data_IF_077426006418
#
_entry.id   IF_077426006418
#
_cell.length_a   1.000
_cell.length_b   1.000
_cell.length_c   1.000
_cell.angle_alpha   90.00
_cell.angle_beta   90.00
_cell.angle_gamma   90.00
#
_symmetry.space_group_name_H-M   'P 1'
#
loop_
_entity.id
_entity.type
_entity.pdbx_description
1 polymer ?
#
# COMPACT_ATOMS: atom_id res chain seq x y z
N UNK A 1 -4.07 13.15 -16.38
CA UNK A 1 -3.31 13.43 -14.69
C UNK A 1 -3.78 12.32 -14.36
N UNK A 2 -2.67 11.54 -13.93
CA UNK A 2 -2.73 9.65 -13.50
C UNK A 2 -3.21 10.06 -11.43
N UNK A 3 -4.04 9.38 -11.54
CA UNK A 3 -4.92 9.93 -10.34
C UNK A 3 -3.81 8.97 -9.09
N UNK A 4 -2.49 8.15 -9.41
CA UNK A 4 -2.08 7.47 -8.15
C UNK A 4 -1.01 7.99 -8.50
N UNK A 5 -0.30 9.39 -8.87
CA UNK A 5 1.09 9.97 -8.58
C UNK A 5 1.15 10.88 -7.42
N UNK A 6 1.92 10.66 -6.78
CA UNK A 6 2.46 12.01 -6.34
C UNK A 6 3.04 12.91 -6.60
N UNK A 7 3.56 13.17 -8.16
CA UNK A 7 4.01 13.96 -9.03
C UNK A 7 5.60 14.15 -8.57
N UNK A 8 6.33 15.39 -9.00
CA UNK A 8 7.69 15.33 -9.08
C UNK A 8 7.84 16.14 -7.83
N UNK A 9 9.32 15.60 -7.32
CA UNK A 9 9.69 16.13 -5.63
C UNK A 9 9.66 17.96 -6.02
N UNK A 10 9.14 18.41 -4.78
CA UNK A 10 9.23 20.00 -5.14
C UNK A 10 10.80 20.39 -5.12
N UNK A 11 11.02 21.60 -5.68
CA UNK A 11 12.65 22.54 -5.76
C UNK A 11 12.94 22.31 -3.68
N UNK A 12 14.60 22.09 -3.96
CA UNK A 12 15.35 22.00 -2.93
C UNK A 12 14.72 20.84 -2.25
N UNK A 13 13.80 19.69 -2.63
CA UNK A 13 13.75 18.52 -1.86
C UNK A 13 14.28 17.09 -2.16
N UNK A 14 15.08 16.83 -1.63
CA UNK A 14 15.64 15.08 -2.16
C UNK A 14 14.49 14.05 -1.46
N UNK A 15 14.64 13.45 -2.47
CA UNK A 15 13.35 12.13 -2.32
C UNK A 15 14.62 10.94 -3.21
N UNK A 16 14.84 10.21 -2.39
CA UNK A 16 15.14 8.63 -2.97
C UNK A 16 14.37 7.28 -2.27
N UNK A 17 14.20 6.61 -2.90
CA UNK A 17 13.97 5.10 -2.93
C UNK A 17 14.82 4.30 -2.30
N UNK A 18 14.93 3.68 -1.39
CA UNK A 18 16.15 3.00 -0.69
C UNK A 18 15.63 1.61 -0.62
N UNK A 19 16.47 0.16 -0.69
CA UNK A 19 16.02 -1.25 -0.13
C UNK A 19 16.14 -0.58 1.12
N UNK A 20 16.12 -2.46 1.24
CA UNK A 20 15.79 -2.92 3.20
C UNK A 20 18.08 -2.51 3.62
N UNK A 21 19.05 -2.40 2.78
CA UNK A 21 20.54 -2.17 2.85
C UNK A 21 20.58 -0.76 2.89
N UNK A 22 19.27 0.25 3.00
CA UNK A 22 19.89 1.76 2.65
C UNK A 22 20.49 1.85 1.23
N UNK A 23 20.70 1.26 0.20
CA UNK A 23 21.00 1.58 -1.35
C UNK A 23 19.81 1.93 -1.99
N UNK A 24 20.30 2.76 -2.68
CA UNK A 24 19.00 3.20 -3.75
C UNK A 24 19.10 2.40 -4.61
N UNK A 25 17.88 2.06 -5.36
CA UNK A 25 17.10 1.14 -5.99
C UNK A 25 16.94 1.76 -7.11
N UNK A 26 17.30 1.00 -8.63
CA UNK A 26 16.84 1.47 -9.90
C UNK A 26 15.35 2.09 -9.83
N UNK A 27 15.50 2.70 -11.12
CA UNK A 27 14.18 3.59 -11.29
C UNK A 27 12.79 2.23 -12.07
N UNK A 28 11.68 2.43 -11.28
CA UNK A 28 10.70 1.39 -12.14
C UNK A 28 10.67 0.16 -10.61
N UNK A 29 11.78 0.47 -9.83
CA UNK A 29 11.92 -0.88 -8.75
C UNK A 29 10.95 0.12 -7.66
N UNK A 30 10.17 -0.70 -6.50
CA UNK A 30 9.99 -0.38 -5.11
C UNK A 30 10.94 -0.76 -4.36
N UNK A 31 10.39 0.38 -3.34
CA UNK A 31 11.66 0.70 -2.37
C UNK A 31 10.97 1.70 -0.96
N UNK A 32 11.65 1.63 -0.26
CA UNK A 32 11.08 2.60 0.98
C UNK A 32 11.31 4.15 0.70
N UNK A 33 10.38 4.98 0.81
CA UNK A 33 10.79 6.19 0.45
C UNK A 33 11.33 6.94 1.82
N UNK A 34 12.28 7.88 1.33
CA UNK A 34 13.38 8.68 2.15
C UNK A 34 13.06 10.02 1.79
N UNK A 35 12.99 11.44 2.48
CA UNK A 35 12.81 12.48 1.96
C UNK A 35 13.82 12.96 2.69
N UNK A 36 15.03 14.44 2.18
CA UNK A 36 15.15 14.96 2.68
C UNK A 36 15.22 16.47 2.38
N UNK A 37 15.36 17.24 3.03
CA UNK A 37 15.38 18.94 2.73
C UNK A 37 16.04 19.73 4.20
N UNK A 38 16.35 20.57 3.42
CA UNK A 38 16.86 21.98 4.57
C UNK A 38 16.16 22.61 5.76
N UNK A 39 14.88 21.23 5.80
CA UNK A 39 14.12 21.32 7.23
C UNK A 39 13.58 19.92 7.53
N UNK A 40 14.69 19.58 8.06
CA UNK A 40 14.55 17.90 8.32
C UNK A 40 13.81 17.81 10.29
N UNK A 41 12.92 17.47 10.27
CA UNK A 41 12.09 17.11 11.61
C UNK A 41 13.07 16.59 12.62
N UNK A 42 13.11 16.73 13.88
CA UNK A 42 14.21 16.17 14.83
C UNK A 42 13.57 15.28 15.58
N UNK A 43 12.37 15.00 15.47
CA UNK A 43 11.04 14.32 16.50
C UNK A 43 10.71 14.40 16.45
N UNK A 44 9.50 13.43 16.68
CA UNK A 44 7.95 13.69 17.56
C UNK A 44 8.13 13.96 19.25
N UNK A 45 7.33 15.00 19.70
CA UNK A 45 7.19 14.65 20.92
C UNK A 45 6.41 13.54 21.75
N UNK A 46 7.39 13.09 22.37
CA UNK A 46 6.98 11.88 22.99
C UNK A 46 8.17 10.16 22.82
N UNK A 47 8.96 11.13 21.56
CA UNK A 47 9.88 9.80 21.38
C UNK A 47 9.34 8.94 20.69
N UNK A 48 10.12 8.74 19.41
CA UNK A 48 10.46 8.31 18.37
C UNK A 48 10.79 9.04 17.48
N UNK A 49 12.12 8.61 16.90
CA UNK A 49 12.87 9.29 15.74
C UNK A 49 12.76 8.20 14.46
N UNK A 50 12.26 8.99 13.05
CA UNK A 50 11.74 8.00 11.89
C UNK A 50 13.73 7.81 11.71
N UNK A 51 13.51 6.48 10.59
CA UNK A 51 14.88 6.26 10.58
C UNK A 51 15.23 7.23 9.35
N UNK A 52 16.98 7.05 9.94
CA UNK A 52 17.19 8.35 9.25
C UNK A 52 18.89 7.67 7.86
N UNK A 53 18.94 7.70 7.00
CA UNK A 53 19.58 7.32 6.15
C UNK A 53 20.41 8.01 5.23
N UNK A 54 21.96 8.29 5.18
CA UNK A 54 22.81 9.46 5.10
C UNK A 54 22.14 10.64 4.65
N UNK A 55 21.36 11.53 6.10
CA UNK A 55 20.89 12.70 6.08
C UNK A 55 19.03 12.98 5.39
N UNK A 56 18.59 11.61 5.19
CA UNK A 56 17.20 11.15 4.70
C UNK A 56 16.46 10.84 5.53
N UNK A 57 15.42 11.16 5.57
CA UNK A 57 14.70 10.82 6.47
C UNK A 57 13.45 9.71 5.99
N UNK A 58 13.60 8.42 6.64
CA UNK A 58 12.07 7.50 5.90
C UNK A 58 10.36 8.06 6.04
N UNK A 59 10.06 8.38 5.74
CA UNK A 59 8.21 8.46 5.48
C UNK A 59 7.35 7.62 5.82
N UNK A 60 8.19 6.56 6.29
CA UNK A 60 7.20 5.04 6.16
C UNK A 60 6.19 4.64 5.43
N UNK A 61 6.40 4.97 4.18
CA UNK A 61 6.13 4.61 3.36
C UNK A 61 6.70 3.60 1.82
N UNK A 62 6.38 3.25 1.07
CA UNK A 62 6.80 2.20 -0.09
C UNK A 62 6.51 2.80 -1.38
N UNK A 63 7.31 3.21 -2.14
CA UNK A 63 7.05 3.47 -3.54
C UNK A 63 7.84 3.57 -4.41
N UNK A 64 7.70 3.54 -5.67
CA UNK A 64 9.06 3.88 -6.51
C UNK A 64 9.20 5.31 -7.96
N UNK A 65 10.02 5.18 -8.35
CA UNK A 65 9.50 5.97 -9.64
C UNK A 65 9.85 5.71 -11.03
N UNK A 66 8.99 6.35 -11.87
CA UNK A 66 8.68 5.42 -13.39
C UNK A 66 9.74 6.67 -14.05
N UNK A 67 9.88 6.24 -15.05
CA UNK A 67 10.50 6.75 -16.18
C UNK A 67 10.42 8.13 -16.52
N UNK A 68 9.49 8.62 -16.28
CA UNK A 68 8.63 9.84 -16.30
C UNK A 68 8.88 10.63 -15.12
N UNK A 69 10.10 10.69 -14.26
CA UNK A 69 10.15 11.24 -13.29
C UNK A 69 9.29 11.43 -12.11
N UNK A 70 8.46 10.81 -11.81
CA UNK A 70 7.23 10.95 -11.39
C UNK A 70 7.04 9.87 -9.83
N UNK A 71 6.95 9.97 -8.50
CA UNK A 71 6.85 9.34 -7.76
C UNK A 71 5.53 8.79 -7.46
N UNK A 72 5.42 7.86 -7.68
CA UNK A 72 3.96 6.52 -7.15
C UNK A 72 4.23 5.99 -5.82
N UNK A 73 3.51 6.03 -4.97
CA UNK A 73 3.42 5.65 -3.34
C UNK A 73 2.40 4.53 -3.77
N UNK A 74 2.55 3.31 -3.24
CA UNK A 74 2.74 1.77 -3.10
C UNK A 74 1.85 1.67 -2.07
N UNK A 75 2.11 2.40 -0.65
CA UNK A 75 1.61 2.01 0.42
C UNK A 75 2.32 2.08 1.39
N UNK A 76 2.28 2.00 2.98
CA UNK A 76 2.54 2.17 4.10
C UNK A 76 3.79 0.39 4.40
N UNK A 77 4.96 0.83 4.75
CA UNK A 77 5.60 -0.06 4.61
C UNK A 77 5.58 -0.85 6.19
N UNK A 78 4.48 -0.59 6.86
CA UNK A 78 4.43 -1.52 8.06
C UNK A 78 3.27 -1.95 7.58
N UNK A 79 2.39 -1.93 6.56
CA UNK A 79 1.27 -2.37 5.85
C UNK A 79 1.44 -3.66 4.99
N UNK A 80 3.30 -3.24 4.53
CA UNK A 80 2.97 -4.43 3.61
C UNK A 80 3.40 -5.91 3.97
N UNK A 81 2.82 -6.50 3.07
CA UNK A 81 2.64 -7.95 3.45
C UNK A 81 3.69 -9.15 2.82
N UNK A 82 4.34 -9.49 2.79
CA UNK A 82 5.10 -10.81 1.83
C UNK A 82 4.33 -11.89 1.84
N UNK A 83 4.00 -12.02 0.48
CA UNK A 83 3.31 -13.39 0.42
C UNK A 83 4.01 -14.26 -1.01
N UNK A 84 4.06 -15.74 -0.42
CA UNK A 84 4.71 -16.30 -1.23
C UNK A 84 6.05 -15.35 -1.53
N UNK A 85 6.89 -14.84 -0.89
CA UNK A 85 8.11 -13.72 -1.48
C UNK A 85 7.57 -12.47 -2.24
N UNK A 86 6.43 -12.21 -2.55
CA UNK A 86 6.17 -10.97 -3.42
C UNK A 86 5.84 -10.20 -2.27
N UNK A 87 5.75 -8.81 -2.99
CA UNK A 87 5.34 -7.43 -1.74
C UNK A 87 4.08 -7.10 -2.07
N UNK A 88 2.92 -7.43 -1.32
CA UNK A 88 1.61 -7.05 -1.67
C UNK A 88 1.36 -5.80 -1.00
N UNK A 89 0.86 -4.75 -1.17
CA UNK A 89 0.06 -4.04 -0.70
C UNK A 89 -1.32 -4.11 -0.51
N UNK A 90 -2.08 -3.95 0.51
CA UNK A 90 -3.47 -4.17 1.04
C UNK A 90 -4.06 -3.02 0.37
N UNK A 91 -3.64 -2.01 0.25
CA UNK A 91 -4.01 -0.62 -0.34
C UNK A 91 -4.68 -0.39 -1.61
N UNK A 92 -3.81 -1.14 -2.27
CA UNK A 92 -3.71 -1.04 -3.96
C UNK A 92 -4.55 -2.06 -4.00
N UNK A 93 -4.71 -2.81 -3.51
CA UNK A 93 -5.49 -4.19 -3.64
C UNK A 93 -7.28 -3.61 -3.36
N UNK A 94 -7.69 -2.85 -2.10
CA UNK A 94 -8.73 -2.04 -2.01
C UNK A 94 -8.84 -1.15 -2.86
N UNK A 95 -8.12 -0.20 -3.18
CA UNK A 95 -8.49 0.84 -4.28
C UNK A 95 -8.82 -0.12 -6.07
N UNK A 96 -8.58 -1.54 -6.15
CA UNK A 96 -9.18 -1.94 -7.07
C UNK A 96 -10.66 -2.58 -6.61
N UNK A 97 -10.56 -3.23 -5.60
CA UNK A 97 -12.12 -3.95 -5.23
C UNK A 97 -13.18 -3.00 -5.30
N UNK A 98 -12.77 -1.39 -4.78
CA UNK A 98 -13.59 -0.59 -4.69
C UNK A 98 -13.65 0.38 -5.60
N UNK A 99 -13.60 -0.17 -6.46
CA UNK A 99 -13.47 -0.06 -8.46
C UNK A 99 -15.12 -0.19 -8.97
N UNK A 100 -15.57 -1.36 -7.82
CA UNK A 100 -16.33 -2.74 -8.44
C UNK A 100 -17.81 -2.17 -8.10
N UNK A 101 -19.19 -1.55 -9.03
CA UNK A 101 -20.10 -1.13 -8.80
C UNK A 101 -21.10 -1.83 -7.80
N UNK A 102 -20.63 -2.81 -7.15
CA UNK A 102 -21.27 -3.87 -5.88
C UNK A 102 -20.84 -3.30 -4.82
N UNK A 103 -19.77 -2.94 -5.00
CA UNK A 103 -18.53 -2.80 -3.50
C UNK A 103 -19.42 -1.41 -2.30
N UNK A 104 -19.68 -1.57 -1.39
CA UNK A 104 -20.02 -0.09 -0.82
C UNK A 104 -18.44 0.17 -0.03
N UNK A 105 -17.36 -0.55 0.36
CA UNK A 105 -16.93 -0.64 1.32
C UNK A 105 -15.44 -1.67 1.34
N UNK A 106 -14.74 -1.44 1.54
CA UNK A 106 -13.57 -2.80 1.58
C UNK A 106 -12.35 -2.44 2.35
N UNK A 107 -12.20 -3.46 2.92
CA UNK A 107 -10.89 -3.20 3.43
C UNK A 107 -9.97 -4.35 3.63
N UNK A 108 -8.67 -4.70 3.13
CA UNK A 108 -7.72 -5.85 3.07
C UNK A 108 -6.36 -5.92 4.22
N UNK A 109 -6.57 -7.23 5.00
CA UNK A 109 -5.06 -7.10 5.76
C UNK A 109 -4.48 -8.13 5.82
N UNK A 110 -3.39 -8.28 5.97
CA UNK A 110 -2.32 -9.69 6.21
C UNK A 110 -3.39 -10.03 7.32
N UNK A 111 -3.20 -11.64 6.85
CA UNK A 111 -3.37 -12.64 8.28
C UNK A 111 -2.35 -14.13 7.88
N UNK A 112 -1.88 -14.30 9.31
CA UNK A 112 -0.77 -15.87 8.71
C UNK A 112 -1.26 -16.56 8.24
N UNK A 113 -0.04 -16.78 7.81
CA UNK A 113 -0.99 -18.32 6.50
C UNK A 113 0.85 -19.42 6.45
N UNK A 114 0.73 -20.44 7.43
CA UNK A 114 1.48 -21.49 7.43
C UNK A 114 2.25 -21.79 6.31
N UNK A 115 2.26 -21.90 5.08
CA UNK A 115 2.53 -21.70 3.74
C UNK A 115 3.07 -20.83 2.71
N UNK A 116 2.78 -19.29 3.24
CA UNK A 116 3.47 -18.52 2.71
C UNK A 116 3.71 -16.88 3.46
N UNK A 117 3.88 -17.46 5.05
CA UNK A 117 4.17 -16.42 5.87
C UNK A 117 2.88 -15.98 6.19
N UNK A 118 2.78 -14.91 5.28
CA UNK A 118 1.06 -14.00 5.19
C UNK A 118 0.44 -14.10 3.79
N UNK A 119 -1.09 -14.11 4.17
CA UNK A 119 -2.15 -14.16 3.22
C UNK A 119 -2.45 -12.87 3.14
N UNK A 120 -3.17 -12.50 2.24
CA UNK A 120 -4.45 -11.17 2.09
C UNK A 120 -5.58 -11.55 2.21
N UNK A 121 -6.18 -10.98 3.12
CA UNK A 121 -7.94 -11.04 3.32
C UNK A 121 -8.29 -9.86 2.78
N UNK A 122 -9.32 -9.87 2.53
CA UNK A 122 -10.55 -8.65 1.82
C UNK A 122 -11.88 -8.77 2.85
N UNK A 123 -12.23 -7.70 3.08
CA UNK A 123 -13.42 -7.69 4.41
C UNK A 123 -14.26 -6.57 3.15
N UNK A 124 -15.24 -7.22 2.56
CA UNK A 124 -16.49 -6.47 1.88
C UNK A 124 -17.46 -6.05 2.22
N UNK A 125 -17.70 -4.79 2.24
CA UNK A 125 -19.28 -4.35 2.23
C UNK A 125 -19.87 -4.29 0.63
N UNK A 126 -21.05 -4.90 0.31
CA UNK A 126 -21.79 -5.44 -0.68
C UNK A 126 -22.72 -3.31 -0.47
N UNK A 127 -23.29 -3.29 -2.09
CA UNK A 127 -24.04 -2.61 -1.70
C UNK A 127 -25.74 -2.95 -1.68
N UNK A 128 -26.47 -2.08 -1.61
CA UNK A 128 -27.74 -3.08 -1.34
C UNK A 128 -28.59 -3.62 -2.19
N UNK A 129 -29.01 -5.00 -2.07
CA UNK A 129 -29.23 -5.78 -2.85
C UNK A 129 -28.44 -6.48 -3.57
N UNK A 130 -26.71 -6.43 -4.03
CA UNK A 130 -25.92 -6.61 -4.33
C UNK A 130 -25.84 -8.30 -4.61
N UNK A 131 -25.55 -9.00 -4.96
CA UNK A 131 -25.59 -10.69 -5.34
C UNK A 131 -23.88 -10.59 -5.23
N UNK A 132 -22.93 -9.94 -5.20
CA UNK A 132 -21.21 -10.56 -5.30
C UNK A 132 -20.80 -11.90 -4.22
N UNK A 133 -20.36 -12.42 -5.15
CA UNK A 133 -19.84 -13.57 -4.38
C UNK A 133 -18.28 -13.69 -3.75
N UNK A 134 -17.50 -14.27 -3.57
CA UNK A 134 -16.23 -14.34 -3.31
C UNK A 134 -15.65 -14.47 -4.82
N UNK A 135 -15.90 -15.45 -5.53
CA UNK A 135 -15.20 -15.48 -6.86
C UNK A 135 -15.20 -14.58 -7.66
N UNK A 136 -16.70 -13.91 -7.80
CA UNK A 136 -16.77 -12.50 -8.77
C UNK A 136 -15.13 -11.61 -8.12
N UNK A 137 -15.41 -11.44 -6.88
CA UNK A 137 -14.22 -10.35 -6.06
C UNK A 137 -12.54 -10.63 -6.79
N UNK A 138 -12.55 -12.36 -6.91
CA UNK A 138 -11.10 -12.19 -6.71
C UNK A 138 -11.02 -12.59 -8.72
N UNK A 139 -11.76 -12.49 -9.48
CA UNK A 139 -11.93 -12.57 -10.46
C UNK A 139 -11.48 -11.08 -11.01
N UNK A 140 -12.20 -10.39 -10.37
CA UNK A 140 -12.31 -8.70 -10.91
C UNK A 140 -10.71 -8.44 -10.25
N UNK A 141 -9.95 -8.92 -9.35
CA UNK A 141 -8.55 -8.54 -8.59
C UNK A 141 -7.51 -8.70 -9.85
N UNK A 142 -8.15 -10.23 -10.02
CA UNK A 142 -7.46 -10.98 -11.36
C UNK A 142 -7.27 -10.33 -12.11
N UNK A 143 -8.24 -9.74 -12.57
CA UNK A 143 -8.51 -9.25 -14.26
C UNK A 143 -7.57 -7.56 -13.98
N UNK A 144 -7.63 -7.05 -12.86
CA UNK A 144 -7.09 -5.84 -12.98
C UNK A 144 -5.57 -5.96 -12.32
N UNK A 145 -5.09 -6.84 -11.59
CA UNK A 145 -3.91 -6.51 -10.93
C UNK A 145 -3.17 -8.15 -10.71
N UNK A 146 -1.70 -7.66 -10.94
CA UNK A 146 -1.04 -9.23 -10.97
C UNK A 146 -1.73 -9.74 -9.90
N UNK A 147 -1.55 -11.52 -10.40
CA UNK A 147 -1.79 -12.69 -9.86
C UNK A 147 -1.84 -13.13 -8.62
N UNK A 148 -0.40 -12.42 -8.08
CA UNK A 148 -0.06 -12.63 -6.65
C UNK A 148 -1.02 -11.84 -5.25
N UNK A 149 -1.61 -10.78 -6.29
CA UNK A 149 -2.73 -10.13 -5.56
C UNK A 149 -3.84 -10.28 -5.40
N UNK A 150 -4.50 -11.16 -5.46
CA UNK A 150 -5.78 -12.20 -5.81
C UNK A 150 -6.08 -12.04 -4.40
N UNK A 151 -6.55 -11.52 -3.33
CA UNK A 151 -6.81 -12.34 -1.79
C UNK A 151 -7.67 -13.61 -1.47
N UNK A 152 -6.67 -14.33 -0.78
CA UNK A 152 -7.04 -16.36 -0.58
C UNK A 152 -7.97 -15.94 0.07
N UNK A 153 -8.82 -14.64 0.87
CA UNK A 153 -10.05 -15.03 1.34
C UNK A 153 -11.00 -13.77 1.15
N UNK A 154 -11.92 -13.66 1.14
CA UNK A 154 -13.14 -12.95 0.99
C UNK A 154 -14.15 -12.81 1.99
N UNK A 155 -14.16 -12.07 2.78
CA UNK A 155 -15.19 -12.28 4.15
C UNK A 155 -16.46 -11.22 3.71
N UNK A 156 -17.57 -11.21 3.82
CA UNK A 156 -18.70 -10.33 3.44
C UNK A 156 -19.12 -9.64 4.96
N UNK A 157 -19.43 -8.73 5.24
CA UNK A 157 -19.78 -7.81 5.84
C UNK A 157 -21.02 -7.21 5.80
N UNK A 158 -21.43 -6.86 7.16
CA UNK A 158 -22.64 -5.62 6.70
C UNK A 158 -21.72 -4.50 6.93
N UNK A 159 -21.38 -4.20 7.93
CA UNK A 159 -20.21 -2.87 7.99
C UNK A 159 -18.73 -3.66 8.23
N UNK A 160 -17.92 -2.70 7.83
CA UNK A 160 -16.75 -2.31 8.72
C UNK A 160 -16.54 -2.08 9.94
N UNK A 161 -15.42 -2.76 11.12
CA UNK A 161 -15.48 -2.79 12.21
C UNK A 161 -14.50 -0.80 12.23
N UNK A 162 -14.98 -0.18 13.04
CA UNK A 162 -14.32 1.12 13.13
C UNK A 162 -14.01 1.36 14.81
N UNK A 163 -12.79 2.19 14.74
CA UNK A 163 -12.58 2.85 15.49
C UNK A 163 -13.22 3.97 16.11
N UNK A 164 -13.10 4.40 17.53
CA UNK A 164 -13.46 5.56 18.11
C UNK A 164 -13.20 6.87 17.06
N UNK A 165 -12.41 7.01 16.28
CA UNK A 165 -11.74 7.89 15.71
C UNK A 165 -12.47 7.73 14.29
N UNK A 166 -13.10 7.13 14.03
CA UNK A 166 -14.19 6.72 12.52
C UNK A 166 -12.71 5.77 11.60
N UNK A 167 -11.88 5.30 11.77
CA UNK A 167 -11.00 4.82 10.62
C UNK A 167 -11.34 3.27 11.10
#
# INVERSE_FOLDING_TARGET
ESPSTAGHPPYATVVKILDEQGKEVPRGESGRIFVGNGLLFEGYTGGGSKEIVDGLMSTGDVGRFKDDGRLYVEGRDDEMIVSGGENVFPKEVEDCIATHEEVAEVAAVGVEDDEFGKRLRAFVVRTSGSGLDEAAVKAWVKDNLARYKVPRDVVFLDELPRNATGK
#
